data_IF_865165241248
#
_entry.id   IF_865165241248
#
_cell.length_a   1.000
_cell.length_b   1.000
_cell.length_c   1.000
_cell.angle_alpha   90.00
_cell.angle_beta   90.00
_cell.angle_gamma   90.00
#
_symmetry.space_group_name_H-M   'P 1'
#
loop_
_entity.id
_entity.type
_entity.pdbx_description
1 polymer ?
#
# COMPACT_ATOMS: atom_id res chain seq x y z
N UNK A 1 -5.24 -29.95 -16.42
CA UNK A 1 -3.91 -29.03 -15.33
C UNK A 1 -4.38 -27.76 -16.38
N UNK A 2 -4.37 -26.94 -16.11
CA UNK A 2 -4.48 -25.38 -16.66
C UNK A 2 -3.08 -25.09 -16.63
N UNK A 3 -2.14 -25.21 -17.87
CA UNK A 3 -0.95 -24.68 -17.91
C UNK A 3 -0.34 -23.50 -17.03
N UNK A 4 0.16 -22.93 -15.87
CA UNK A 4 0.59 -21.87 -15.22
C UNK A 4 1.91 -21.18 -16.31
N UNK A 5 1.11 -20.10 -17.17
CA UNK A 5 1.97 -18.97 -17.74
C UNK A 5 1.85 -17.96 -17.68
N UNK A 6 3.11 -17.68 -16.92
CA UNK A 6 3.82 -16.42 -16.76
C UNK A 6 3.70 -15.41 -18.10
N UNK A 7 3.27 -14.03 -17.65
CA UNK A 7 4.14 -13.08 -18.41
C UNK A 7 5.40 -12.79 -18.34
N UNK A 8 6.17 -12.09 -19.42
CA UNK A 8 7.54 -12.03 -19.34
C UNK A 8 7.76 -11.38 -18.11
N UNK A 9 7.86 -9.93 -17.84
CA UNK A 9 7.71 -9.76 -16.62
C UNK A 9 7.79 -10.29 -15.52
N UNK A 10 6.69 -10.86 -14.99
CA UNK A 10 6.42 -11.89 -14.39
C UNK A 10 7.79 -13.64 -13.96
N UNK A 11 8.43 -14.03 -15.03
CA UNK A 11 9.34 -14.70 -15.35
C UNK A 11 10.44 -13.97 -15.03
N UNK A 12 10.56 -12.85 -15.32
CA UNK A 12 11.92 -12.12 -15.12
C UNK A 12 12.44 -11.93 -13.34
N UNK A 13 10.83 -11.29 -13.01
CA UNK A 13 11.19 -11.50 -11.49
C UNK A 13 11.17 -12.58 -10.65
N UNK A 14 10.09 -13.70 -11.26
CA UNK A 14 10.93 -15.34 -10.90
C UNK A 14 12.24 -15.45 -10.90
N UNK A 15 12.63 -15.47 -11.94
CA UNK A 15 14.39 -15.34 -12.48
C UNK A 15 15.12 -14.60 -11.62
N UNK A 16 15.18 -13.67 -11.44
CA UNK A 16 15.71 -12.91 -10.37
C UNK A 16 15.75 -13.23 -9.54
N UNK A 17 14.69 -13.64 -8.78
CA UNK A 17 14.58 -14.38 -7.08
C UNK A 17 15.42 -15.14 -6.86
N UNK A 18 14.60 -16.23 -7.67
CA UNK A 18 15.67 -17.52 -7.57
C UNK A 18 16.88 -17.62 -7.60
N UNK A 19 17.89 -16.23 -8.64
CA UNK A 19 19.13 -16.27 -9.01
C UNK A 19 19.46 -15.53 -7.49
N UNK A 20 19.02 -14.84 -7.22
CA UNK A 20 18.93 -13.92 -5.89
C UNK A 20 18.53 -15.18 -4.62
N UNK A 21 18.26 -16.34 -4.58
CA UNK A 21 17.97 -16.73 -3.70
C UNK A 21 19.01 -17.93 -3.58
N UNK A 22 19.70 -18.55 -4.90
CA UNK A 22 20.91 -18.87 -5.22
C UNK A 22 22.17 -18.93 -4.78
N UNK A 23 22.45 -17.48 -4.98
CA UNK A 23 23.39 -16.20 -4.65
C UNK A 23 24.41 -17.08 -3.34
N UNK A 24 25.10 -16.29 -3.03
CA UNK A 24 25.85 -16.61 -2.05
C UNK A 24 26.16 -14.59 -0.93
N UNK A 25 25.04 -14.11 -1.89
CA UNK A 25 25.29 -12.74 -1.04
C UNK A 25 24.31 -13.36 0.58
N UNK A 26 24.90 -12.09 1.36
CA UNK A 26 24.11 -12.38 2.50
C UNK A 26 23.00 -10.77 2.90
N UNK A 27 22.71 -10.10 1.61
CA UNK A 27 21.45 -9.01 1.83
C UNK A 27 20.42 -9.83 1.71
N UNK A 28 19.36 -8.54 1.94
CA UNK A 28 18.00 -9.53 2.01
C UNK A 28 17.01 -8.14 0.64
N UNK A 29 16.61 -8.86 -0.52
CA UNK A 29 16.47 -8.55 -1.46
C UNK A 29 14.97 -7.59 -1.39
N UNK A 30 14.95 -6.83 -2.81
CA UNK A 30 13.37 -6.37 -2.57
C UNK A 30 13.04 -7.00 -4.28
N UNK A 31 11.95 -7.19 -4.57
CA UNK A 31 10.91 -7.16 -5.95
C UNK A 31 9.96 -5.65 -5.84
N UNK A 32 10.15 -4.61 -6.85
CA UNK A 32 9.10 -4.18 -6.65
C UNK A 32 8.04 -3.98 -7.92
N UNK A 33 6.84 -4.67 -7.70
CA UNK A 33 6.03 -4.45 -8.66
C UNK A 33 4.40 -3.95 -8.59
N UNK A 34 3.80 -3.63 -9.24
CA UNK A 34 2.64 -2.62 -8.68
C UNK A 34 1.39 -3.42 -8.48
N UNK A 35 0.09 -3.00 -7.91
CA UNK A 35 -0.77 -3.55 -7.24
C UNK A 35 -1.52 -4.07 -8.64
N UNK A 36 -1.91 -5.54 -9.07
CA UNK A 36 -2.41 -5.98 -10.40
C UNK A 36 -1.31 -6.80 -11.09
N UNK A 37 -0.10 -6.16 -11.27
CA UNK A 37 1.13 -7.08 -11.55
C UNK A 37 0.98 -8.47 -11.28
N UNK A 38 0.26 -8.74 -10.11
CA UNK A 38 0.13 -10.26 -10.59
C UNK A 38 1.55 -11.19 -9.34
N UNK A 39 1.68 -10.53 -8.31
CA UNK A 39 2.71 -10.58 -6.96
C UNK A 39 2.48 -12.19 -6.83
N UNK A 40 0.96 -12.23 -6.55
CA UNK A 40 0.97 -13.96 -6.08
C UNK A 40 1.45 -14.87 -6.97
N UNK A 41 1.11 -14.76 -7.88
CA UNK A 41 1.66 -15.50 -9.41
C UNK A 41 3.36 -15.56 -9.29
N UNK A 42 3.58 -14.40 -9.18
CA UNK A 42 5.32 -14.49 -9.25
C UNK A 42 5.99 -15.20 -7.61
N UNK A 43 5.34 -15.21 -6.90
CA UNK A 43 5.64 -15.96 -5.48
C UNK A 43 5.59 -17.25 -5.67
N UNK A 44 3.98 -18.01 -6.48
CA UNK A 44 3.97 -19.33 -6.57
C UNK A 44 4.89 -19.74 -7.33
N UNK A 45 5.36 -19.10 -8.45
CA UNK A 45 6.72 -19.53 -9.34
C UNK A 45 7.89 -19.66 -8.68
N UNK A 46 8.38 -18.53 -8.07
CA UNK A 46 9.29 -18.78 -7.07
C UNK A 46 9.66 -19.79 -5.94
N UNK A 47 8.47 -20.03 -5.58
CA UNK A 47 8.35 -21.51 -4.50
C UNK A 47 8.08 -22.65 -4.90
N UNK A 48 7.81 -22.85 -6.24
CA UNK A 48 7.92 -24.37 -7.16
C UNK A 48 9.43 -24.19 -7.84
N UNK A 49 10.14 -23.47 -7.87
CA UNK A 49 11.45 -23.56 -8.70
C UNK A 49 12.60 -23.29 -6.70
N UNK A 50 12.26 -23.50 -6.27
CA UNK A 50 13.24 -23.30 -4.92
C UNK A 50 13.01 -25.00 -4.08
N UNK A 51 14.61 -24.91 -3.93
CA UNK A 51 14.55 -26.06 -2.91
C UNK A 51 14.19 -26.12 -1.74
N UNK A 52 14.13 -27.31 -1.19
CA UNK A 52 13.55 -26.41 0.61
C UNK A 52 12.48 -26.37 0.87
N UNK A 53 12.08 -25.89 1.89
CA UNK A 53 11.07 -25.43 2.87
C UNK A 53 10.71 -24.18 2.59
N UNK A 54 9.93 -23.05 2.62
CA UNK A 54 9.47 -22.04 1.96
C UNK A 54 8.79 -21.46 2.39
N UNK A 55 8.55 -20.46 3.16
CA UNK A 55 7.57 -19.57 4.27
C UNK A 55 7.07 -18.14 3.25
N UNK A 56 5.77 -18.04 3.33
CA UNK A 56 5.54 -17.15 2.34
C UNK A 56 4.81 -16.03 3.97
N UNK A 57 5.09 -15.00 4.33
CA UNK A 57 4.53 -14.09 5.27
C UNK A 57 3.60 -13.08 4.70
N UNK A 58 2.68 -12.89 5.08
CA UNK A 58 1.31 -12.49 4.71
C UNK A 58 1.13 -11.33 5.30
N UNK A 59 0.40 -10.16 5.27
CA UNK A 59 0.53 -9.12 6.54
C UNK A 59 -1.03 -9.49 6.77
N UNK A 60 -2.06 -10.33 6.04
CA UNK A 60 -3.28 -10.20 6.78
C UNK A 60 -3.76 -12.03 6.25
N UNK A 61 -4.86 -12.28 6.99
CA UNK A 61 -5.72 -13.17 6.72
C UNK A 61 -6.64 -13.33 5.39
N UNK A 62 -6.76 -12.27 4.90
CA UNK A 62 -7.73 -12.27 3.45
C UNK A 62 -6.49 -12.31 2.74
N UNK A 63 -5.80 -11.52 2.67
CA UNK A 63 -4.17 -12.10 1.50
C UNK A 63 -3.56 -13.23 1.75
N UNK A 64 -3.74 -13.75 3.16
CA UNK A 64 -3.07 -15.19 3.17
C UNK A 64 -4.22 -16.36 2.28
N UNK A 65 -4.95 -16.31 2.70
CA UNK A 65 -6.64 -16.85 2.26
C UNK A 65 -6.39 -17.29 0.66
N UNK A 66 -6.25 -15.31 0.19
CA UNK A 66 -6.54 -15.12 -1.38
C UNK A 66 -5.33 -15.92 -2.12
N UNK A 67 -4.17 -15.72 -1.87
CA UNK A 67 -2.58 -16.11 -2.04
C UNK A 67 -2.82 -17.63 -2.41
N UNK A 68 -3.08 -18.46 -1.03
CA UNK A 68 -3.29 -19.82 -0.68
C UNK A 68 -4.31 -20.36 -1.67
N UNK A 69 -5.54 -19.53 -1.94
CA UNK A 69 -6.44 -19.94 -3.29
C UNK A 69 -5.87 -20.15 -4.30
N UNK A 70 -5.57 -18.86 -4.84
CA UNK A 70 -4.09 -19.05 -6.23
C UNK A 70 -3.92 -20.02 -6.45
N UNK A 71 -2.63 -20.47 -5.29
CA UNK A 71 -1.72 -21.39 -5.02
C UNK A 71 -2.49 -22.64 -5.59
N UNK A 72 -3.33 -22.89 -4.82
CA UNK A 72 -4.14 -24.22 -4.97
C UNK A 72 -4.78 -24.20 -6.74
N UNK A 73 -5.43 -23.23 -6.97
CA UNK A 73 -5.74 -23.33 -8.30
C UNK A 73 -4.78 -23.75 -9.61
N UNK A 74 -3.58 -23.73 -8.95
CA UNK A 74 -2.07 -23.87 -10.03
C UNK A 74 -1.90 -25.13 -9.87
N UNK A 75 -2.69 -25.66 -9.10
CA UNK A 75 -1.78 -27.27 -8.93
C UNK A 75 -1.08 -26.89 -7.63
N UNK A 76 -0.48 -25.87 -7.17
CA UNK A 76 0.71 -26.32 -5.62
C UNK A 76 0.42 -26.34 -4.19
N UNK A 77 1.01 -27.46 -4.23
CA UNK A 77 0.40 -28.04 -2.74
C UNK A 77 1.52 -26.86 -1.62
N UNK A 78 0.60 -26.61 -0.79
CA UNK A 78 0.97 -25.35 0.27
C UNK A 78 0.35 -25.71 1.61
N UNK A 79 0.56 -25.00 2.50
CA UNK A 79 -0.14 -25.25 4.05
C UNK A 79 -0.04 -23.66 4.29
N UNK A 80 -1.49 -23.60 5.39
CA UNK A 80 -1.48 -22.46 5.89
C UNK A 80 -0.98 -22.68 7.78
N UNK A 81 -0.10 -21.91 8.36
CA UNK A 81 0.42 -21.38 9.46
C UNK A 81 -0.31 -20.00 10.14
N UNK A 82 -1.70 -19.85 10.46
CA UNK A 82 -2.32 -18.53 10.75
C UNK A 82 -3.32 -19.27 11.75
N UNK A 83 -2.90 -18.43 13.36
CA UNK A 83 -4.36 -18.72 14.31
C UNK A 83 -5.63 -18.15 14.26
N UNK A 84 -5.58 -16.62 12.93
CA UNK A 84 -6.75 -16.01 12.34
C UNK A 84 -7.25 -17.01 11.36
N UNK A 85 -6.84 -17.85 10.53
CA UNK A 85 -7.02 -18.80 9.80
C UNK A 85 -7.41 -19.95 10.52
N UNK A 86 -7.42 -20.30 11.72
CA UNK A 86 -7.81 -21.57 12.85
C UNK A 86 -6.86 -22.61 12.28
N UNK A 87 -5.68 -22.86 11.50
CA UNK A 87 -4.87 -23.80 10.69
C UNK A 87 -3.67 -23.45 11.34
N UNK A 88 -2.80 -24.25 11.08
CA UNK A 88 -1.40 -24.89 11.90
C UNK A 88 -0.68 -25.92 11.61
N UNK A 89 -1.01 -25.82 10.14
CA UNK A 89 -0.35 -26.91 9.43
C UNK A 89 1.19 -26.06 8.53
N UNK A 90 2.31 -27.22 8.94
CA UNK A 90 3.75 -26.72 8.24
C UNK A 90 4.02 -27.43 7.04
N UNK A 91 4.17 -27.24 5.92
CA UNK A 91 4.66 -28.15 5.09
C UNK A 91 5.44 -27.25 3.67
N UNK A 92 6.12 -27.75 2.94
CA UNK A 92 6.87 -27.15 1.99
C UNK A 92 6.54 -25.93 1.41
N UNK A 93 5.23 -25.37 1.37
CA UNK A 93 5.46 -24.16 1.37
C UNK A 93 4.59 -23.73 2.02
N UNK A 94 4.85 -22.84 2.99
CA UNK A 94 4.20 -22.13 4.46
C UNK A 94 3.38 -21.08 3.86
N UNK A 95 2.25 -20.81 3.83
CA UNK A 95 1.58 -19.16 4.03
C UNK A 95 1.23 -18.83 5.20
N UNK A 96 1.71 -17.97 5.72
CA UNK A 96 1.87 -17.74 7.16
C UNK A 96 1.47 -16.22 7.49
N UNK A 97 0.91 -15.84 9.06
CA UNK A 97 1.07 -14.39 9.33
C UNK A 97 2.07 -14.43 10.67
N UNK A 98 2.94 -13.07 10.27
CA UNK A 98 4.03 -13.18 11.04
C UNK A 98 4.16 -13.12 12.67
N UNK A 99 3.16 -12.98 13.12
CA UNK A 99 2.28 -13.09 14.61
C UNK A 99 2.07 -14.27 14.86
N UNK A 100 1.63 -15.08 13.96
CA UNK A 100 1.37 -16.73 14.44
C UNK A 100 2.98 -17.65 14.50
N UNK A 101 3.98 -16.99 13.33
CA UNK A 101 4.93 -18.00 13.31
C UNK A 101 5.74 -17.11 14.45
N UNK A 102 6.32 -15.72 14.87
CA UNK A 102 7.09 -15.66 16.12
C UNK A 102 6.53 -16.36 17.23
N UNK A 103 5.51 -16.83 17.48
CA UNK A 103 5.08 -17.62 18.79
C UNK A 103 5.53 -18.87 18.52
N UNK A 104 6.01 -19.22 17.68
CA UNK A 104 6.35 -20.96 17.40
C UNK A 104 7.45 -20.84 16.79
N UNK A 105 8.28 -20.20 16.63
CA UNK A 105 9.51 -19.91 15.63
C UNK A 105 10.60 -20.58 15.13
N UNK A 106 10.62 -21.82 16.33
CA UNK A 106 11.31 -23.40 16.09
C UNK A 106 10.69 -24.00 15.04
N UNK A 107 9.41 -24.46 15.05
CA UNK A 107 8.60 -24.77 13.40
C UNK A 107 9.41 -24.67 12.29
N UNK A 108 10.12 -23.51 12.11
CA UNK A 108 10.43 -22.75 10.64
C UNK A 108 11.86 -23.11 11.23
N UNK A 109 12.70 -23.49 11.40
CA UNK A 109 14.49 -23.70 11.32
C UNK A 109 14.84 -24.11 10.25
N UNK A 110 14.06 -25.05 9.41
CA UNK A 110 14.20 -25.76 8.74
C UNK A 110 14.41 -25.11 7.50
N UNK A 111 13.27 -23.88 7.50
CA UNK A 111 12.78 -23.11 6.02
C UNK A 111 14.54 -22.60 5.71
N UNK A 112 14.12 -23.14 4.31
CA UNK A 112 15.32 -22.28 3.46
C UNK A 112 15.37 -20.67 2.81
N UNK A 113 14.08 -20.09 2.52
CA UNK A 113 13.78 -18.95 2.05
C UNK A 113 12.68 -18.17 2.63
N UNK A 114 12.81 -17.11 2.90
CA UNK A 114 11.14 -16.77 3.54
C UNK A 114 11.14 -15.27 2.46
N UNK A 115 10.17 -15.34 2.24
CA UNK A 115 9.37 -14.15 1.41
C UNK A 115 8.32 -13.76 1.68
N UNK A 116 8.22 -12.13 1.61
CA UNK A 116 7.50 -11.51 2.71
C UNK A 116 6.61 -10.26 1.64
N UNK A 117 5.81 -10.63 1.64
CA UNK A 117 4.39 -10.26 0.47
C UNK A 117 3.94 -8.63 1.32
N UNK A 118 3.65 -7.84 0.62
CA UNK A 118 3.63 -6.60 0.83
C UNK A 118 4.48 -6.15 2.27
N UNK A 119 5.35 -5.86 1.57
CA UNK A 119 6.72 -6.09 2.82
C UNK A 119 7.10 -4.35 3.14
N UNK A 120 6.22 -3.46 2.55
CA UNK A 120 6.43 -2.22 3.46
C UNK A 120 5.34 -1.79 4.83
N UNK A 121 5.10 -2.72 4.89
CA UNK A 121 4.75 -3.30 6.36
C UNK A 121 5.65 -3.65 7.35
N UNK A 122 6.70 -4.21 7.25
CA UNK A 122 7.54 -4.84 7.85
C UNK A 122 8.19 -3.68 8.79
N UNK A 123 8.14 -3.48 10.17
CA UNK A 123 8.83 -2.51 10.62
C UNK A 123 10.20 -2.94 11.70
N UNK A 124 11.33 -2.14 11.27
CA UNK A 124 12.98 -2.69 11.72
C UNK A 124 12.95 -2.34 13.20
N UNK A 125 12.17 -1.65 13.69
CA UNK A 125 12.64 -0.93 14.84
C UNK A 125 11.92 -1.55 16.23
N UNK A 126 10.76 -2.73 15.70
CA UNK A 126 9.96 -3.12 17.08
C UNK A 126 8.91 -3.83 16.38
N UNK A 127 8.06 -4.96 17.06
CA UNK A 127 7.58 -5.84 16.85
C UNK A 127 7.52 -7.05 16.54
N UNK A 128 6.38 -8.03 15.99
CA UNK A 128 6.88 -9.26 15.47
C UNK A 128 7.86 -9.69 14.05
N UNK A 129 8.37 -8.34 13.36
CA UNK A 129 9.01 -8.76 12.04
C UNK A 129 10.26 -8.41 12.64
N UNK A 130 10.34 -7.73 13.57
CA UNK A 130 11.75 -7.19 14.15
C UNK A 130 12.28 -8.68 15.43
N UNK A 131 11.47 -9.32 16.18
CA UNK A 131 11.82 -10.11 16.69
C UNK A 131 12.01 -11.72 16.16
N UNK A 132 11.06 -11.99 14.54
CA UNK A 132 11.79 -12.56 13.82
C UNK A 132 12.83 -12.43 13.18
N UNK A 133 12.89 -11.58 12.61
CA UNK A 133 14.50 -11.10 11.27
C UNK A 133 15.45 -11.62 12.34
N UNK A 134 15.55 -10.85 13.84
CA UNK A 134 16.75 -11.20 14.70
C UNK A 134 16.93 -12.79 15.18
N UNK A 135 15.85 -13.44 14.90
CA UNK A 135 16.20 -15.13 15.52
C UNK A 135 16.35 -16.06 14.11
N UNK A 136 15.59 -15.72 12.97
CA UNK A 136 16.45 -16.60 11.53
C UNK A 136 16.98 -15.77 10.45
N UNK A 137 18.63 -15.96 11.36
CA UNK A 137 18.99 -15.40 9.57
C UNK A 137 18.77 -16.12 8.68
N UNK A 138 18.22 -16.01 7.84
CA UNK A 138 17.60 -16.31 6.63
C UNK A 138 17.61 -15.29 5.25
N UNK A 139 17.77 -15.72 4.60
CA UNK A 139 17.40 -14.51 3.02
C UNK A 139 16.36 -14.13 3.06
N UNK A 140 15.86 -13.17 3.41
CA UNK A 140 14.38 -12.98 3.22
C UNK A 140 14.39 -11.81 1.75
N UNK A 141 13.27 -12.20 1.11
CA UNK A 141 12.58 -11.97 -0.52
C UNK A 141 11.69 -10.79 0.05
N UNK A 142 11.32 -9.24 -0.11
CA UNK A 142 10.33 -8.85 0.05
C UNK A 142 9.42 -8.63 -1.17
N UNK A 143 8.37 -8.54 -1.68
CA UNK A 143 7.52 -7.98 -2.82
C UNK A 143 6.53 -6.84 -2.18
N UNK A 144 6.23 -5.89 -2.85
CA UNK A 144 5.58 -4.37 -2.56
C UNK A 144 5.66 -3.60 -3.66
N UNK A 145 4.26 -2.98 -3.78
CA UNK A 145 3.95 -1.97 -4.52
C UNK A 145 4.67 -0.88 -4.30
N UNK A 146 4.81 -0.41 -3.15
CA UNK A 146 5.07 0.40 -2.19
C UNK A 146 6.66 0.53 -1.25
N UNK A 147 7.55 0.71 -1.92
CA UNK A 147 8.73 0.14 -1.30
C UNK A 147 9.26 1.28 -0.19
N UNK A 148 8.62 2.31 -0.26
CA UNK A 148 8.79 2.96 1.11
C UNK A 148 7.84 3.25 2.57
N UNK A 149 8.39 3.67 3.24
CA UNK A 149 7.55 4.11 4.51
C UNK A 149 7.17 5.26 4.87
N UNK A 150 6.22 6.13 6.03
CA UNK A 150 6.31 7.20 6.21
C UNK A 150 7.06 7.47 7.78
N UNK A 151 8.42 8.16 8.33
CA UNK A 151 8.65 8.21 9.18
C UNK A 151 8.43 9.34 9.59
N UNK A 152 8.30 9.92 11.28
CA UNK A 152 8.41 10.71 11.77
C UNK A 152 9.74 11.42 11.96
N UNK A 153 10.25 12.44 12.06
CA UNK A 153 11.19 13.13 12.35
C UNK A 153 11.12 14.37 13.04
N UNK A 154 11.85 14.28 14.13
CA UNK A 154 12.00 15.55 15.10
C UNK A 154 13.24 16.17 14.60
N UNK A 155 13.36 17.61 14.70
CA UNK A 155 14.54 18.24 14.61
C UNK A 155 14.15 20.12 14.97
N UNK A 156 15.21 20.97 14.27
CA UNK A 156 14.47 22.28 14.70
C UNK A 156 14.96 22.87 13.01
N UNK A 157 14.00 24.15 12.98
CA UNK A 157 13.77 24.46 11.70
C UNK A 157 14.52 26.34 11.98
N UNK A 158 15.25 26.54 10.86
CA UNK A 158 16.36 27.44 11.43
C UNK A 158 15.93 28.00 9.30
N UNK A 159 15.39 29.52 9.82
CA UNK A 159 15.37 30.67 8.33
C UNK A 159 14.68 29.47 7.47
N UNK A 160 13.74 28.71 7.94
CA UNK A 160 12.84 27.95 6.75
C UNK A 160 14.03 26.42 6.53
N UNK A 161 14.63 26.14 7.02
CA UNK A 161 15.58 25.10 6.53
C UNK A 161 15.35 24.26 7.63
N UNK A 162 14.67 22.73 7.48
CA UNK A 162 14.57 21.70 8.48
C UNK A 162 15.94 21.15 8.74
N UNK A 163 16.36 20.59 9.83
CA UNK A 163 17.44 19.85 10.50
C UNK A 163 17.10 18.60 11.18
N UNK A 164 17.30 18.30 11.18
CA UNK A 164 16.60 16.33 11.52
C UNK A 164 17.64 16.28 13.23
N UNK A 165 17.20 16.16 13.98
CA UNK A 165 17.61 15.47 15.24
C UNK A 165 19.17 14.54 15.07
N UNK A 166 20.10 14.94 15.43
CA UNK A 166 21.74 14.44 15.37
C UNK A 166 22.57 14.60 14.09
N UNK A 167 21.71 15.42 13.33
CA UNK A 167 22.30 16.29 11.87
C UNK A 167 22.77 17.44 12.04
N UNK A 168 23.12 17.86 13.36
CA UNK A 168 23.17 19.02 14.10
C UNK A 168 24.05 18.88 15.50
N UNK A 169 25.23 20.00 15.56
CA UNK A 169 25.71 20.65 16.72
C UNK A 169 24.54 20.84 17.77
N UNK A 170 24.12 20.35 19.03
CA UNK A 170 22.61 20.87 19.71
C UNK A 170 23.59 21.90 20.57
N UNK A 171 24.39 22.14 20.84
CA UNK A 171 25.64 23.21 21.85
C UNK A 171 25.50 25.15 20.93
N UNK A 172 24.67 24.74 19.27
CA UNK A 172 25.05 26.06 18.42
C UNK A 172 23.46 26.51 18.32
N UNK A 173 22.46 25.63 19.05
CA UNK A 173 21.21 26.02 18.65
C UNK A 173 20.76 25.45 19.79
N UNK A 174 20.75 25.50 21.32
CA UNK A 174 20.39 25.05 22.35
C UNK A 174 21.12 25.76 23.59
N UNK A 175 20.36 26.27 24.89
CA UNK A 175 21.17 26.79 25.68
C UNK A 175 21.64 25.73 26.53
N UNK A 176 22.25 26.22 27.63
CA UNK A 176 22.57 25.56 28.57
C UNK A 176 21.28 24.95 29.41
N UNK A 177 20.38 24.64 28.90
CA UNK A 177 18.85 24.30 29.84
C UNK A 177 18.38 23.86 29.10
N UNK A 178 19.05 23.65 27.58
CA UNK A 178 18.04 23.09 26.31
C UNK A 178 16.75 23.27 25.94
N UNK A 179 17.09 24.60 26.09
CA UNK A 179 15.95 25.78 25.77
C UNK A 179 16.24 26.14 23.58
N UNK A 180 15.75 26.14 23.25
CA UNK A 180 15.95 26.50 21.74
C UNK A 180 16.28 27.84 21.84
N UNK A 181 17.47 28.73 21.10
CA UNK A 181 17.67 29.76 21.60
C UNK A 181 17.09 30.80 20.07
N UNK A 182 16.65 32.08 20.61
CA UNK A 182 16.27 33.22 19.39
C UNK A 182 16.37 32.76 18.09
N UNK A 183 15.41 32.49 17.33
CA UNK A 183 15.13 32.21 15.59
C UNK A 183 15.05 30.28 15.85
N UNK A 184 15.51 29.94 16.55
CA UNK A 184 15.06 28.18 16.55
C UNK A 184 13.64 27.80 16.69
N UNK A 185 13.63 27.31 15.92
CA UNK A 185 12.06 26.54 16.34
C UNK A 185 11.89 24.90 15.95
N UNK A 186 11.30 24.10 17.25
CA UNK A 186 11.31 23.09 17.26
C UNK A 186 10.71 22.42 16.35
N UNK A 187 10.32 21.72 15.33
CA UNK A 187 9.56 21.33 14.17
C UNK A 187 9.72 19.53 14.32
N UNK A 188 8.21 19.35 13.73
CA UNK A 188 8.56 17.98 13.22
C UNK A 188 7.62 17.74 11.88
N UNK A 189 8.77 16.90 11.67
CA UNK A 189 8.49 16.76 9.71
C UNK A 189 8.47 15.39 9.23
N UNK A 190 7.86 15.14 8.37
CA UNK A 190 7.53 13.62 8.33
C UNK A 190 8.55 13.61 6.86
N UNK A 191 9.49 12.34 6.57
CA UNK A 191 10.01 11.80 5.65
C UNK A 191 9.64 10.30 5.39
N UNK A 192 9.25 10.24 3.68
CA UNK A 192 8.99 9.04 3.31
C UNK A 192 10.71 8.36 2.85
N UNK A 193 10.38 7.01 3.67
CA UNK A 193 11.89 6.48 3.83
C UNK A 193 12.05 5.31 2.09
N UNK A 194 12.72 5.04 1.81
CA UNK A 194 12.74 4.38 0.63
C UNK A 194 13.12 2.89 1.79
N UNK A 195 12.67 1.67 1.54
CA UNK A 195 13.26 0.59 2.64
C UNK A 195 14.32 0.41 2.72
N UNK A 196 15.13 0.54 1.93
CA UNK A 196 16.84 -0.09 1.45
C UNK A 196 17.18 1.37 2.37
N UNK A 197 16.71 2.34 2.91
CA UNK A 197 17.12 3.25 3.50
C UNK A 197 16.57 3.16 5.20
N UNK A 198 16.01 2.57 5.37
CA UNK A 198 15.09 2.49 7.26
C UNK A 198 16.61 2.02 7.73
N UNK A 199 16.39 2.37 9.15
CA UNK A 199 17.09 1.89 10.13
C UNK A 199 16.62 1.53 11.39
N UNK A 200 17.00 -0.04 11.89
CA UNK A 200 18.16 -0.97 10.95
C UNK A 200 17.45 -1.54 9.37
N UNK A 201 18.28 -2.00 8.74
CA UNK A 201 18.30 -2.19 7.51
C UNK A 201 18.04 -3.72 7.35
N UNK A 202 16.41 -3.47 6.88
CA UNK A 202 16.02 -5.06 6.59
C UNK A 202 15.96 -5.60 5.09
N UNK A 203 16.16 -4.83 4.17
CA UNK A 203 16.12 -4.61 2.65
C UNK A 203 17.62 -4.36 2.18
N UNK A 204 18.38 -4.61 1.45
CA UNK A 204 19.75 -4.12 1.01
C UNK A 204 19.69 -3.74 -0.54
N UNK A 205 19.12 -4.52 -1.65
CA UNK A 205 19.02 -4.41 -2.35
C UNK A 205 17.71 -4.46 -3.49
N UNK A 206 17.40 -4.12 -4.42
CA UNK A 206 16.18 -4.16 -5.14
C UNK A 206 17.26 -4.93 -6.44
N UNK A 207 16.41 -6.24 -6.39
CA UNK A 207 16.63 -7.34 -7.32
C UNK A 207 15.75 -7.20 -8.69
N UNK A 208 14.31 -6.89 -8.54
CA UNK A 208 13.63 -6.89 -9.67
C UNK A 208 12.59 -5.30 -9.63
N UNK A 209 12.57 -4.50 -10.71
CA UNK A 209 11.35 -3.76 -10.79
C UNK A 209 10.81 -3.74 -12.00
N UNK A 210 9.53 -3.32 -11.46
CA UNK A 210 8.39 -3.00 -12.63
C UNK A 210 7.68 -2.24 -12.74
N UNK A 211 7.45 -1.07 -13.47
CA UNK A 211 6.77 0.19 -13.57
C UNK A 211 5.37 0.21 -13.76
N UNK A 212 4.60 0.97 -13.05
CA UNK A 212 3.29 0.90 -13.03
C UNK A 212 2.99 1.33 -14.95
N UNK A 213 3.56 2.46 -15.08
CA UNK A 213 3.80 2.71 -17.11
C UNK A 213 3.99 1.81 -18.16
N UNK A 214 5.14 0.72 -18.00
CA UNK A 214 5.32 -0.59 -18.23
C UNK A 214 4.10 -1.16 -18.78
N UNK A 215 3.68 -1.20 -17.71
CA UNK A 215 2.15 -2.45 -17.38
C UNK A 215 1.11 -1.79 -17.82
N UNK A 216 0.79 -0.73 -17.97
CA UNK A 216 0.04 0.05 -19.01
C UNK A 216 0.22 0.06 -20.40
N UNK A 217 1.32 0.76 -20.61
CA UNK A 217 1.57 0.31 -22.48
C UNK A 217 1.31 -0.86 -22.67
N UNK A 218 1.80 -2.28 -22.12
CA UNK A 218 1.88 -3.19 -22.29
C UNK A 218 0.32 -3.90 -22.50
N UNK A 219 -0.64 -3.11 -21.68
CA UNK A 219 -2.41 -3.49 -21.62
C UNK A 219 -2.32 -4.71 -20.56
N UNK A 220 -1.19 -5.13 -19.89
CA UNK A 220 -1.73 -5.65 -18.58
C UNK A 220 -2.47 -5.08 -17.30
N UNK A 221 -2.37 -3.39 -17.29
CA UNK A 221 -3.32 -2.76 -16.54
C UNK A 221 -4.12 -2.00 -17.25
N UNK A 222 -5.85 -1.15 -16.80
CA UNK A 222 -6.23 -1.02 -17.68
C UNK A 222 -6.22 0.56 -17.40
N UNK A 223 -6.56 1.52 -18.54
CA UNK A 223 -5.95 2.72 -18.61
C UNK A 223 -6.79 3.75 -17.65
N UNK A 224 -6.08 4.78 -17.22
CA UNK A 224 -6.65 5.62 -15.82
C UNK A 224 -6.85 7.14 -16.30
N UNK A 225 -8.11 7.65 -15.76
CA UNK A 225 -8.85 8.74 -16.17
C UNK A 225 -8.81 9.32 -14.62
N UNK A 226 -8.18 10.28 -14.23
CA UNK A 226 -8.53 11.48 -13.30
C UNK A 226 -9.11 12.53 -13.83
N UNK A 227 -9.92 12.54 -12.31
CA UNK A 227 -10.61 13.52 -11.93
C UNK A 227 -10.28 14.18 -10.52
N UNK A 228 -10.02 15.33 -10.84
CA UNK A 228 -9.53 16.59 -9.75
C UNK A 228 -11.11 17.12 -9.82
N UNK A 229 -11.65 17.07 -8.43
CA UNK A 229 -12.15 17.72 -7.80
C UNK A 229 -12.03 18.58 -7.04
N UNK A 230 -11.82 20.12 -6.78
CA UNK A 230 -11.27 20.41 -5.62
C UNK A 230 -12.10 20.70 -4.55
N UNK A 231 -12.88 19.87 -3.63
CA UNK A 231 -13.46 19.75 -2.55
C UNK A 231 -13.09 20.08 -1.12
N UNK A 232 -12.06 19.73 -0.64
CA UNK A 232 -11.24 19.86 0.48
C UNK A 232 -10.02 20.47 0.32
N UNK A 233 -10.06 21.58 0.78
CA UNK A 233 -8.88 22.36 1.12
C UNK A 233 -7.84 21.99 2.00
N UNK A 234 -6.47 21.24 1.77
CA UNK A 234 -5.93 20.60 2.53
C UNK A 234 -4.94 21.61 3.40
N UNK A 235 -4.96 23.06 2.85
CA UNK A 235 -4.27 23.62 3.54
C UNK A 235 -4.77 24.31 4.79
N UNK A 236 -6.51 24.23 4.95
CA UNK A 236 -6.88 24.56 6.14
C UNK A 236 -7.14 23.62 7.05
N UNK A 237 -6.78 22.22 6.71
CA UNK A 237 -6.42 21.08 7.57
C UNK A 237 -5.16 20.86 8.44
N UNK A 238 -5.27 20.86 9.70
CA UNK A 238 -4.10 20.71 10.65
C UNK A 238 -3.42 19.78 10.25
N UNK A 239 -1.91 19.08 10.67
CA UNK A 239 -1.35 18.11 10.88
C UNK A 239 -1.54 17.62 12.57
N UNK A 240 -1.49 16.16 12.42
CA UNK A 240 -1.65 15.48 13.76
C UNK A 240 -0.53 15.85 14.74
N UNK A 241 -0.47 15.45 15.80
CA UNK A 241 0.92 16.12 16.86
C UNK A 241 1.94 14.72 15.96
N UNK A 242 1.93 13.84 15.52
CA UNK A 242 2.91 13.29 14.95
C UNK A 242 3.46 13.55 13.22
N UNK A 243 2.75 14.27 12.74
CA UNK A 243 2.84 15.13 11.39
C UNK A 243 2.77 13.94 10.15
N UNK A 244 2.11 12.92 10.27
CA UNK A 244 2.23 11.92 9.52
C UNK A 244 0.52 11.59 8.88
N UNK A 245 -0.13 12.53 9.38
CA UNK A 245 -1.70 12.38 8.92
C UNK A 245 -2.11 13.63 9.21
N UNK A 246 -3.46 13.91 8.42
CA UNK A 246 -4.05 15.19 9.43
C UNK A 246 -4.99 15.22 10.69
N UNK A 247 -5.04 16.11 11.33
CA UNK A 247 -5.62 15.99 12.53
C UNK A 247 -6.83 16.00 12.14
N UNK A 248 -7.88 14.78 13.12
CA UNK A 248 -9.13 14.52 12.82
C UNK A 248 -10.21 15.58 12.91
N UNK A 249 -10.52 16.44 14.29
CA UNK A 249 -11.10 17.44 14.59
C UNK A 249 -10.88 18.36 13.55
N UNK A 250 -9.56 18.80 13.08
CA UNK A 250 -9.53 20.07 12.17
C UNK A 250 -10.46 19.42 10.83
N UNK A 251 -9.79 18.04 9.95
CA UNK A 251 -10.72 17.53 9.35
C UNK A 251 -11.69 17.68 8.65
N UNK A 252 -12.40 17.04 10.24
CA UNK A 252 -14.09 17.06 10.46
C UNK A 252 -14.68 18.70 10.04
N UNK A 253 -14.05 19.37 11.13
CA UNK A 253 -14.44 20.72 11.07
C UNK A 253 -14.57 21.17 9.05
N UNK A 254 -13.25 20.55 8.25
CA UNK A 254 -13.34 21.07 7.29
C UNK A 254 -14.43 20.22 6.38
N UNK A 255 -14.90 19.05 6.89
CA UNK A 255 -15.72 18.84 6.18
C UNK A 255 -17.32 18.72 6.21
N UNK A 256 -17.43 19.32 7.43
CA UNK A 256 -18.68 19.94 7.48
C UNK A 256 -18.94 21.36 6.76
N UNK A 257 -17.66 21.99 6.27
CA UNK A 257 -17.78 23.44 5.83
C UNK A 257 -17.79 23.62 4.50
N UNK A 258 -17.52 22.44 3.92
CA UNK A 258 -17.64 21.66 2.40
C UNK A 258 -18.88 21.09 2.16
N UNK A 259 -19.97 20.66 3.21
CA UNK A 259 -20.93 19.78 3.17
C UNK A 259 -20.47 18.21 2.03
N UNK A 260 -19.05 18.01 2.42
CA UNK A 260 -18.49 16.40 1.68
C UNK A 260 -19.79 15.50 1.59
N UNK A 261 -20.34 15.36 2.72
CA UNK A 261 -21.74 14.32 2.59
C UNK A 261 -22.48 14.54 1.33
N UNK A 262 -22.70 15.40 0.58
CA UNK A 262 -23.93 15.59 -0.05
C UNK A 262 -23.43 15.93 -0.97
N UNK A 263 -21.74 16.30 -1.33
CA UNK A 263 -20.85 16.05 -2.33
C UNK A 263 -20.65 14.49 -3.57
N UNK A 264 -19.93 14.26 -1.92
CA UNK A 264 -19.93 12.69 -2.33
C UNK A 264 -21.45 11.92 -2.91
N UNK A 265 -22.60 12.27 -2.05
CA UNK A 265 -23.65 11.31 -2.78
C UNK A 265 -24.08 11.82 -4.01
N UNK A 266 -23.63 13.27 -4.39
CA UNK A 266 -23.91 13.96 -5.76
C UNK A 266 -22.74 13.08 -6.70
N UNK A 267 -21.93 13.11 -6.06
CA UNK A 267 -20.90 12.24 -7.58
C UNK A 267 -20.85 11.09 -7.60
N UNK A 268 -21.78 10.23 -6.49
CA UNK A 268 -21.63 8.83 -6.66
C UNK A 268 -22.95 8.64 -7.75
N UNK A 269 -24.36 9.58 -7.72
CA UNK A 269 -25.94 9.29 -8.23
C UNK A 269 -25.02 9.67 -9.72
N UNK A 270 -24.05 10.86 -10.12
CA UNK A 270 -23.84 10.93 -11.16
C UNK A 270 -23.02 9.85 -12.40
N UNK A 271 -22.30 9.06 -11.09
CA UNK A 271 -21.22 7.69 -11.58
C UNK A 271 -21.92 6.91 -11.82
N UNK A 272 -23.35 6.57 -11.27
CA UNK A 272 -24.57 5.40 -11.79
C UNK A 272 -25.39 5.71 -12.61
N UNK A 273 -25.47 7.11 -12.43
CA UNK A 273 -26.65 7.10 -13.63
C UNK A 273 -25.87 8.94 -14.53
N UNK A 274 -25.19 8.31 -15.06
CA UNK A 274 -24.87 9.73 -15.79
C UNK A 274 -25.19 10.78 -16.75
N UNK A 275 -25.71 11.21 -17.18
CA UNK A 275 -26.32 12.23 -18.46
C UNK A 275 -26.20 11.95 -19.60
N UNK A 276 -24.51 11.40 -20.23
CA UNK A 276 -23.89 11.15 -20.99
C UNK A 276 -22.86 10.27 -20.55
N UNK A 277 -23.16 8.36 -21.44
CA UNK A 277 -22.16 7.72 -21.68
C UNK A 277 -22.88 6.57 -20.26
N UNK A 278 -22.05 5.64 -20.15
CA UNK A 278 -22.34 3.99 -19.21
C UNK A 278 -22.17 4.52 -17.88
N UNK A 279 -23.56 3.93 -17.37
CA UNK A 279 -23.01 4.00 -15.68
C UNK A 279 -21.66 3.18 -15.08
N UNK A 280 -21.17 3.64 -14.22
CA UNK A 280 -20.02 2.73 -13.80
C UNK A 280 -20.37 1.60 -12.86
N UNK A 281 -19.70 0.29 -13.74
CA UNK A 281 -19.89 -0.67 -12.95
C UNK A 281 -20.04 -1.30 -11.44
N UNK A 282 -19.05 -0.83 -10.76
CA UNK A 282 -18.54 -0.49 -9.71
C UNK A 282 -17.65 0.51 -9.21
N UNK A 283 -18.61 1.31 -8.07
CA UNK A 283 -17.94 2.42 -7.11
C UNK A 283 -17.30 2.42 -5.97
N UNK A 284 -15.69 2.21 -5.74
CA UNK A 284 -15.52 1.92 -4.21
C UNK A 284 -15.02 3.14 -3.90
N UNK A 285 -15.63 4.03 -2.85
CA UNK A 285 -15.59 5.35 -1.86
C UNK A 285 -14.79 5.14 -0.68
N UNK A 286 -13.32 5.85 -0.84
CA UNK A 286 -12.86 5.95 0.46
C UNK A 286 -13.07 7.24 1.29
N UNK A 287 -13.92 7.00 2.23
CA UNK A 287 -13.89 7.96 3.28
C UNK A 287 -12.78 7.67 5.13
N UNK A 288 -12.91 8.75 5.29
CA UNK A 288 -12.03 8.56 6.60
C UNK A 288 -12.94 8.09 7.43
N UNK A 289 -14.37 9.01 7.99
CA UNK A 289 -15.15 8.75 9.03
C UNK A 289 -16.48 7.80 8.70
N UNK A 290 -16.88 6.67 9.54
CA UNK A 290 -17.89 6.22 9.01
C UNK A 290 -19.04 6.92 9.31
N UNK A 291 -19.12 8.35 9.41
CA UNK A 291 -20.44 8.78 9.62
C UNK A 291 -20.88 9.72 7.74
N UNK A 292 -19.56 10.12 7.04
CA UNK A 292 -19.83 10.53 5.43
C UNK A 292 -20.08 8.96 4.68
N UNK A 293 -19.58 7.73 4.97
CA UNK A 293 -20.22 6.54 4.49
C UNK A 293 -21.47 5.96 4.77
N UNK A 294 -21.93 6.27 6.03
CA UNK A 294 -23.80 6.05 6.63
C UNK A 294 -24.07 7.18 6.05
N UNK A 295 -23.73 8.55 5.97
CA UNK A 295 -24.66 9.71 4.85
C UNK A 295 -24.73 9.26 3.65
N UNK A 296 -24.01 8.58 2.73
CA UNK A 296 -23.52 8.27 1.73
C UNK A 296 -24.95 7.30 1.13
N UNK A 297 -24.72 6.07 1.94
CA UNK A 297 -25.74 5.31 2.30
C UNK A 297 -27.16 5.46 2.35
N UNK A 298 -27.67 6.62 3.21
CA UNK A 298 -28.80 7.05 3.43
C UNK A 298 -29.10 7.91 2.50
N UNK A 299 -28.09 8.19 1.51
CA UNK A 299 -28.75 9.42 0.35
C UNK A 299 -28.39 8.62 -1.16
N UNK A 300 -28.14 7.54 -1.14
CA UNK A 300 -27.65 7.09 -2.34
C UNK A 300 -28.51 5.00 -2.15
N UNK A 301 -29.42 5.04 -2.86
CA UNK A 301 -30.20 4.07 -3.06
C UNK A 301 -29.07 2.87 -3.78
N UNK A 302 -28.79 1.88 -3.11
CA UNK A 302 -27.67 0.89 -3.61
C UNK A 302 -26.11 0.75 -2.97
N UNK A 303 -26.18 1.76 -2.02
CA UNK A 303 -24.80 1.82 -1.55
C UNK A 303 -24.66 1.05 -0.39
N UNK A 304 -23.97 0.53 -0.02
CA UNK A 304 -23.47 -0.05 1.40
C UNK A 304 -22.28 -0.01 2.34
N UNK A 305 -21.70 -0.12 3.85
CA UNK A 305 -20.44 0.78 4.41
C UNK A 305 -20.18 -0.39 4.54
N UNK A 306 -19.00 -0.23 4.73
CA UNK A 306 -17.83 -1.56 4.72
C UNK A 306 -16.63 -0.92 5.93
N UNK A 307 -16.71 -1.08 7.57
CA UNK A 307 -16.01 -0.68 7.86
C UNK A 307 -15.15 -1.93 8.62
N UNK A 308 -13.76 -1.28 9.69
CA UNK A 308 -13.52 -2.39 10.78
C UNK A 308 -14.41 -3.04 11.62
N UNK A 309 -14.97 -2.30 11.72
CA UNK A 309 -16.38 -3.21 12.97
C UNK A 309 -17.67 -3.89 12.44
N UNK A 310 -17.87 -3.56 10.99
CA UNK A 310 -18.31 -4.85 10.03
C UNK A 310 -18.21 -6.52 10.39
N UNK A 311 -19.29 -6.95 10.69
CA UNK A 311 -19.12 -8.26 11.21
C UNK A 311 -18.88 -9.28 9.99
N UNK A 312 -17.74 -10.55 10.28
CA UNK A 312 -17.10 -11.36 9.81
C UNK A 312 -18.30 -11.99 8.41
N UNK A 313 -19.99 -12.37 8.98
CA UNK A 313 -20.32 -12.62 7.67
C UNK A 313 -21.29 -11.54 6.85
N UNK A 314 -21.72 -10.33 7.63
CA UNK A 314 -22.01 -8.86 6.75
C UNK A 314 -20.97 -8.64 5.87
N UNK A 315 -19.61 -8.76 6.64
CA UNK A 315 -18.42 -8.48 5.47
C UNK A 315 -18.26 -9.20 4.46
N UNK A 316 -18.25 -10.39 4.41
CA UNK A 316 -18.63 -11.80 3.66
C UNK A 316 -19.87 -11.04 2.64
N UNK A 317 -20.79 -11.07 2.65
CA UNK A 317 -22.31 -11.12 2.08
C UNK A 317 -22.00 -9.30 1.60
N UNK A 318 -21.79 -8.37 2.23
CA UNK A 318 -21.36 -7.23 1.44
C UNK A 318 -20.63 -7.14 0.40
N UNK A 319 -18.93 -7.87 0.07
CA UNK A 319 -18.15 -8.07 -0.91
C UNK A 319 -18.66 -9.27 -1.74
N UNK A 320 -19.48 -9.86 -1.61
CA UNK A 320 -19.82 -10.88 -2.24
C UNK A 320 -21.28 -10.03 -3.54
N UNK A 321 -22.25 -9.53 -2.65
CA UNK A 321 -23.15 -8.69 -3.88
C UNK A 321 -22.06 -7.18 -4.24
N UNK A 322 -21.30 -6.57 -3.96
CA UNK A 322 -20.58 -5.71 -4.40
C UNK A 322 -20.52 -6.46 -5.49
N UNK A 323 -19.50 -7.52 -5.92
CA UNK A 323 -18.70 -8.08 -6.77
C UNK A 323 -19.93 -8.92 -7.73
N UNK A 324 -20.77 -8.93 -7.45
CA UNK A 324 -22.11 -9.24 -8.24
C UNK A 324 -23.04 -8.28 -9.06
N UNK A 325 -22.34 -7.06 -8.82
CA UNK A 325 -23.00 -5.74 -8.82
C UNK A 325 -24.69 -5.31 -8.51
N UNK A 326 -24.99 -6.53 -7.30
CA UNK A 326 -26.12 -5.84 -6.57
C UNK A 326 -26.11 -4.52 -5.49
N UNK A 327 -24.62 -4.44 -5.06
CA UNK A 327 -24.53 -3.27 -4.24
C UNK A 327 -23.38 -2.47 -5.73
N UNK A 328 -23.85 -1.50 -5.90
CA UNK A 328 -23.49 -0.69 -6.80
C UNK A 328 -22.17 0.92 -6.56
N UNK A 329 -22.33 0.89 -5.48
CA UNK A 329 -21.61 2.11 -4.72
C UNK A 329 -20.98 0.85 -3.09
N UNK A 330 -19.87 1.13 -2.81
CA UNK A 330 -19.25 0.93 -1.29
C UNK A 330 -18.61 2.00 -0.74
N UNK A 331 -19.18 2.32 0.38
CA UNK A 331 -18.17 2.94 1.23
C UNK A 331 -17.63 2.32 1.81
N UNK A 332 -16.14 2.52 1.95
CA UNK A 332 -14.97 1.80 2.73
C UNK A 332 -14.56 2.44 3.68
N UNK A 333 -14.36 2.64 5.02
CA UNK A 333 -13.80 2.94 6.19
C UNK A 333 -11.98 2.17 6.33
N UNK A 334 -11.32 2.17 5.56
CA UNK A 334 -9.88 1.75 6.53
C UNK A 334 -9.75 0.04 6.11
N UNK A 335 -10.90 -0.12 5.00
CA UNK A 335 -10.75 -1.62 5.58
C UNK A 335 -10.42 -1.82 3.89
N UNK A 336 -10.40 -1.96 2.80
CA UNK A 336 -10.26 -2.81 1.25
C UNK A 336 -9.38 -2.14 0.80
N UNK A 337 -8.02 -0.63 1.85
CA UNK A 337 -6.79 -0.39 0.97
C UNK A 337 -5.68 -1.63 0.12
N UNK A 338 -6.14 -2.77 0.91
CA UNK A 338 -5.64 -3.86 1.03
C UNK A 338 -5.96 -4.98 0.64
N UNK A 339 -5.43 -6.20 0.03
CA UNK A 339 -6.47 -7.81 -0.22
C UNK A 339 -7.42 -8.08 -1.05
N UNK A 340 -7.94 -6.92 -1.48
CA UNK A 340 -9.42 -6.76 -2.12
C UNK A 340 -9.33 -7.15 -3.64
N UNK A 341 -10.15 -8.05 -4.57
CA UNK A 341 -9.41 -8.64 -5.57
C UNK A 341 -11.17 -8.10 -6.42
N UNK A 342 -11.30 -7.21 -7.18
CA UNK A 342 -12.28 -7.14 -8.24
C UNK A 342 -11.87 -5.95 -9.08
N UNK A 343 -11.59 -7.27 -10.17
CA UNK A 343 -10.94 -6.89 -11.71
C UNK A 343 -12.03 -5.97 -12.39
N UNK A 344 -13.59 -6.00 -12.08
CA UNK A 344 -14.69 -5.18 -12.79
C UNK A 344 -14.67 -3.46 -12.07
N UNK A 345 -13.90 -3.74 -10.84
CA UNK A 345 -14.15 -2.53 -10.33
C UNK A 345 -13.47 -1.39 -11.61
N UNK A 346 -14.20 0.03 -11.59
CA UNK A 346 -13.66 0.80 -12.68
C UNK A 346 -13.60 2.19 -11.98
N UNK A 347 -14.20 2.11 -10.72
CA UNK A 347 -14.32 3.62 -9.95
C UNK A 347 -14.05 3.60 -8.77
N UNK A 348 -13.22 4.11 -8.52
CA UNK A 348 -12.65 5.01 -6.99
C UNK A 348 -12.83 6.09 -6.82
N UNK A 349 -13.72 6.99 -6.11
CA UNK A 349 -13.49 8.00 -5.09
C UNK A 349 -12.78 8.26 -3.76
N UNK A 350 -11.78 8.90 -3.93
CA UNK A 350 -11.16 9.48 -3.29
C UNK A 350 -11.76 10.73 -2.10
N UNK A 351 -12.88 9.98 -0.96
CA UNK A 351 -13.04 11.56 -0.44
C UNK A 351 -12.71 11.86 0.70
N UNK A 352 -10.98 11.21 0.69
CA UNK A 352 -10.43 11.53 1.91
C UNK A 352 -9.19 12.40 1.39
N UNK A 353 -8.84 13.18 2.12
CA UNK A 353 -7.02 13.62 1.65
C UNK A 353 -6.08 12.59 2.59
N UNK A 354 -5.04 12.30 1.91
CA UNK A 354 -3.58 11.48 2.58
C UNK A 354 -2.35 12.29 2.94
N UNK A 355 -1.97 11.89 3.65
CA UNK A 355 -0.32 12.19 3.50
C UNK A 355 0.69 10.99 3.27
N UNK A 356 0.11 9.85 2.67
CA UNK A 356 0.43 8.96 2.15
C UNK A 356 0.41 8.10 0.80
N UNK A 357 1.47 8.37 0.26
CA UNK A 357 2.06 7.91 -1.00
C UNK A 357 1.53 6.54 -0.84
N UNK A 358 1.50 5.56 -0.02
CA UNK A 358 1.57 4.09 -0.23
C UNK A 358 -0.08 4.11 -0.31
N UNK A 359 -0.81 4.73 0.87
CA UNK A 359 -2.27 4.79 0.43
C UNK A 359 -3.02 5.14 -0.91
N UNK A 360 -2.55 6.55 -1.32
CA UNK A 360 -2.75 6.64 -2.62
C UNK A 360 -2.82 5.87 -3.89
N UNK A 361 -1.26 5.17 -3.69
CA UNK A 361 -1.00 4.13 -4.90
C UNK A 361 -2.08 3.10 -4.59
N UNK A 362 -2.33 2.31 -3.49
CA UNK A 362 -3.01 1.52 -2.84
C UNK A 362 -4.49 1.28 -3.20
N UNK A 363 -4.94 2.37 -2.88
CA UNK A 363 -6.44 2.94 -3.36
C UNK A 363 -6.42 2.48 -4.95
N UNK A 364 -6.04 4.07 -5.69
CA UNK A 364 -5.77 3.62 -7.23
C UNK A 364 -5.45 2.27 -7.55
N UNK A 365 -4.49 1.19 -7.20
CA UNK A 365 -4.51 0.23 -7.44
C UNK A 365 -5.83 -0.72 -7.71
N UNK A 366 -6.69 -0.40 -6.74
CA UNK A 366 -7.86 -1.37 -6.40
C UNK A 366 -8.56 -1.08 -8.00
N UNK A 367 -8.58 -0.35 -8.81
CA UNK A 367 -9.58 -0.23 -10.14
C UNK A 367 -8.57 -0.28 -11.65
N UNK A 368 -6.82 -0.23 -10.91
CA UNK A 368 -6.23 -0.72 -12.26
C UNK A 368 -6.71 -2.30 -13.09
N UNK A 369 -7.11 -3.19 -12.38
CA UNK A 369 -6.97 -4.29 -12.96
C UNK A 369 -7.72 -4.76 -14.02
N UNK A 370 -6.94 -5.30 -15.54
CA UNK A 370 -7.45 -5.24 -16.68
C UNK A 370 -8.70 -6.09 -16.65
N UNK A 371 -9.45 -5.73 -17.13
CA UNK A 371 -10.80 -6.80 -17.60
C UNK A 371 -11.57 -5.57 -18.85
N UNK A 372 -12.07 -6.32 -19.78
CA UNK A 372 -12.38 -6.14 -21.09
C UNK A 372 -13.46 -5.04 -21.25
N UNK A 373 -12.90 -3.77 -22.19
CA UNK A 373 -13.68 -2.95 -22.37
C UNK A 373 -13.75 -1.91 -21.20
N UNK A 374 -12.58 -2.24 -19.94
CA UNK A 374 -12.32 -1.06 -19.16
C UNK A 374 -11.74 -0.05 -19.06
N UNK A 375 -12.17 0.80 -18.56
CA UNK A 375 -11.51 2.52 -18.27
C UNK A 375 -11.73 2.74 -16.88
N UNK A 376 -10.56 2.96 -16.52
CA UNK A 376 -10.66 3.53 -15.02
C UNK A 376 -10.89 4.28 -14.35
N UNK A 377 -11.16 4.96 -13.32
CA UNK A 377 -11.62 6.48 -13.31
C UNK A 377 -11.14 6.66 -11.77
N UNK A 378 -10.58 7.64 -11.41
CA UNK A 378 -9.96 7.96 -10.46
C UNK A 378 -10.46 9.94 -9.93
N UNK A 379 -11.78 9.60 -9.00
CA UNK A 379 -12.54 10.69 -8.88
C UNK A 379 -11.52 11.30 -7.26
N UNK A 380 -10.51 12.17 -7.37
CA UNK A 380 -10.38 12.63 -6.38
C UNK A 380 -10.79 14.25 -5.59
N UNK A 381 -11.34 13.87 -4.32
CA UNK A 381 -11.72 15.15 -3.37
C UNK A 381 -10.59 15.56 -3.04
N UNK A 382 -10.02 14.58 -2.39
CA UNK A 382 -9.01 15.59 -1.54
C UNK A 382 -7.40 15.82 -1.38
N UNK A 383 -7.11 16.02 -3.06
CA UNK A 383 -6.48 16.94 -3.21
C UNK A 383 -5.31 16.04 -3.41
N UNK A 384 -5.51 14.60 -2.84
CA UNK A 384 -4.20 13.78 -3.58
C UNK A 384 -3.73 13.38 -5.07
N UNK A 385 -4.00 13.61 -6.18
CA UNK A 385 -3.54 13.99 -7.27
C UNK A 385 -2.51 15.32 -7.34
N UNK A 386 -2.80 16.33 -6.90
CA UNK A 386 -2.14 17.69 -6.76
C UNK A 386 -1.15 17.34 -6.04
N UNK A 387 -0.81 16.63 -4.91
CA UNK A 387 -0.10 16.55 -3.85
C UNK A 387 1.22 15.17 -4.29
N UNK A 388 0.66 13.98 -4.92
CA UNK A 388 1.31 12.70 -5.07
C UNK A 388 1.53 12.65 -6.74
N UNK A 389 0.65 13.24 -7.55
CA UNK A 389 0.53 13.34 -8.83
C UNK A 389 0.08 11.87 -9.31
N UNK A 390 0.33 11.63 -10.50
CA UNK A 390 -0.69 9.93 -11.06
C UNK A 390 0.30 9.41 -11.00
N UNK A 391 -0.36 7.75 -10.17
CA UNK A 391 0.43 6.82 -10.31
C UNK A 391 1.59 6.13 -11.22
N UNK A 392 0.86 6.58 -12.15
CA UNK A 392 1.75 5.85 -13.66
C UNK A 392 2.93 6.74 -14.27
N UNK A 393 3.15 8.00 -13.35
CA UNK A 393 4.22 8.85 -13.48
C UNK A 393 5.01 8.70 -12.45
N UNK A 394 4.93 7.55 -11.22
CA UNK A 394 5.84 7.65 -10.76
C UNK A 394 7.42 6.27 -11.15
N UNK A 395 8.39 7.43 -10.91
CA UNK A 395 9.19 6.45 -10.90
C UNK A 395 10.67 6.21 -10.27
N UNK A 396 11.12 5.01 -10.22
CA UNK A 396 12.29 4.59 -9.43
C UNK A 396 13.56 5.56 -9.91
N UNK A 397 14.10 5.87 -9.54
CA UNK A 397 15.87 6.91 -10.31
C UNK A 397 16.97 5.63 -9.19
N UNK A 398 17.87 5.65 -9.48
CA UNK A 398 18.78 4.82 -8.46
C UNK A 398 20.67 6.16 -8.79
N UNK A 399 20.43 7.36 -8.38
CA UNK A 399 21.60 8.25 -8.31
C UNK A 399 22.69 7.22 -8.00
N UNK A 400 22.98 6.84 -6.95
CA UNK A 400 23.97 6.05 -6.78
C UNK A 400 23.92 4.43 -6.45
N UNK A 401 25.04 3.43 -6.46
CA UNK A 401 24.44 2.38 -6.40
C UNK A 401 23.86 2.10 -4.66
N UNK A 402 22.68 1.42 -4.62
CA UNK A 402 22.27 1.47 -3.07
C UNK A 402 21.23 2.61 -2.85
N UNK A 403 21.01 3.43 -3.32
CA UNK A 403 20.35 4.67 -3.25
C UNK A 403 19.14 4.50 -3.90
N UNK A 404 18.02 4.54 -3.53
CA UNK A 404 16.88 4.74 -4.11
C UNK A 404 15.73 5.44 -4.21
N UNK A 405 15.38 6.23 -5.07
CA UNK A 405 14.50 7.54 -4.54
C UNK A 405 13.12 7.49 -5.53
N UNK A 406 11.87 7.43 -5.13
CA UNK A 406 11.11 7.48 -5.92
C UNK A 406 10.56 9.12 -6.40
N UNK A 407 10.39 9.46 -7.88
CA UNK A 407 10.17 10.40 -8.44
C UNK A 407 8.85 10.89 -8.98
N UNK A 408 7.76 12.06 -8.47
CA UNK A 408 6.19 12.15 -9.10
C UNK A 408 6.78 13.05 -9.99
N UNK A 409 5.76 13.37 -11.16
CA UNK A 409 5.91 14.34 -11.84
C UNK A 409 4.37 15.27 -11.28
N UNK A 410 5.00 16.43 -10.53
CA UNK A 410 3.69 17.04 -10.34
C UNK A 410 4.11 18.31 -10.31
N UNK A 411 2.92 19.39 -10.78
CA UNK A 411 2.98 20.74 -11.28
C UNK A 411 3.33 20.96 -12.39
N UNK A 412 3.99 19.73 -13.27
CA UNK A 412 5.02 20.00 -14.19
C UNK A 412 6.31 19.85 -14.05
N UNK A 413 6.44 19.48 -13.01
CA UNK A 413 7.99 19.06 -12.84
C UNK A 413 8.11 17.70 -12.26
N UNK A 414 9.22 17.00 -11.92
CA UNK A 414 9.62 16.11 -11.93
C UNK A 414 10.19 16.06 -10.41
N UNK A 415 9.63 16.15 -9.15
CA UNK A 415 9.61 15.99 -7.76
C UNK A 415 9.90 14.61 -7.13
N UNK A 416 11.07 15.15 -6.00
CA UNK A 416 11.68 13.39 -5.28
C UNK A 416 10.58 13.35 -4.38
N UNK A 417 9.72 12.51 -4.19
CA UNK A 417 8.59 11.93 -3.48
C UNK A 417 9.28 11.13 -1.88
N UNK A 418 10.21 10.33 -2.21
CA UNK A 418 10.79 9.42 -1.16
C UNK A 418 12.35 10.26 -0.96
N UNK A 419 12.68 9.92 0.96
CA UNK A 419 13.66 10.46 1.23
C UNK A 419 14.39 12.16 1.20
N UNK A 420 12.86 12.66 1.65
CA UNK A 420 12.63 14.21 1.73
C UNK A 420 12.00 14.71 2.77
N UNK A 421 12.07 15.49 3.20
CA UNK A 421 11.02 16.17 4.40
C UNK A 421 10.33 16.90 3.86
N UNK A 422 8.81 16.73 4.24
CA UNK A 422 7.63 17.21 3.83
C UNK A 422 6.68 17.97 5.20
#
# INVERSE_FOLDING_TARGET
MSSFVLRPYQQEASDAAVKFFRSRTKDNGLIIAPTGAGKSIIIADIARQLEGNIMVLQPSKELLEQNYEKLSRYGIAASIYSASCRKKNVGKISFATIKSVVNNIELFDDFAAVIVDECHAVNSVGGNYKDFLERVPRKVLGLTATPYRLNASQGIEVEGKYMPNGSYDEEKFFDENGFPKPGIQIANRCILKFLTRTRPRVFNKVIYEIGIETLLKQGYLAQIRYFQLPVIDAKRVRRNSTGRDYDERSLFAEYERVSLDKQIADIVRRLMSPKDGKPRKGILVFTRFIAEGEALCRAVPGCEILTGETKPKDRKRIITDFKAGRIKALANVGVLTTGFDYPELDTIVMACPTMSLAKWYQCVGRCIRPSEGKDAWVVDLGGNLERFGKVEHLRLHQPKAGEYIIYGWINKEWKPLTNTYF
#
